data_IF_151627512445
#
_entry.id   IF_151627512445
#
_cell.length_a   1.000
_cell.length_b   1.000
_cell.length_c   1.000
_cell.angle_alpha   90.00
_cell.angle_beta   90.00
_cell.angle_gamma   90.00
#
_symmetry.space_group_name_H-M   'P 1'
#
loop_
_entity.id
_entity.type
_entity.pdbx_description
1 polymer ?
#
# COMPACT_ATOMS: atom_id res chain seq x y z
N UNK A 1 -42.04 -3.96 86.36
CA UNK A 1 -41.45 -4.14 85.41
C UNK A 1 -41.23 -3.37 84.09
N UNK A 2 -41.14 -2.33 83.69
CA UNK A 2 -41.81 -1.32 82.67
C UNK A 2 -40.39 -1.26 81.85
N UNK A 3 -39.89 -1.74 81.08
CA UNK A 3 -39.43 -1.39 80.02
C UNK A 3 -39.49 -0.28 78.75
N UNK A 4 -39.57 0.47 78.84
CA UNK A 4 -39.45 1.85 77.87
C UNK A 4 -38.57 1.52 76.62
N UNK A 5 -39.54 1.44 75.91
CA UNK A 5 -38.99 1.63 74.03
C UNK A 5 -38.90 3.11 73.42
N UNK A 6 -37.50 3.79 73.75
CA UNK A 6 -37.67 4.90 73.23
C UNK A 6 -37.45 4.85 71.39
N UNK A 7 -38.61 5.19 70.79
CA UNK A 7 -38.07 5.21 69.34
C UNK A 7 -37.28 6.53 68.49
N UNK A 8 -35.86 6.09 68.41
CA UNK A 8 -35.26 7.15 67.83
C UNK A 8 -35.34 7.10 66.37
N UNK A 9 -36.39 8.12 65.76
CA UNK A 9 -37.03 8.59 64.58
C UNK A 9 -35.26 9.15 63.78
N UNK A 10 -34.90 8.30 62.54
CA UNK A 10 -33.71 9.16 62.03
C UNK A 10 -34.34 9.79 60.88
N UNK A 11 -34.86 11.03 61.12
CA UNK A 11 -34.93 11.81 60.05
C UNK A 11 -34.33 12.45 58.63
N UNK A 12 -34.63 11.12 57.69
CA UNK A 12 -33.81 11.53 56.17
C UNK A 12 -33.77 12.43 55.55
N UNK A 13 -32.51 13.32 55.30
CA UNK A 13 -32.54 15.05 54.83
C UNK A 13 -32.69 14.44 53.12
N UNK A 14 -33.34 15.23 52.58
CA UNK A 14 -34.00 15.58 51.17
C UNK A 14 -32.34 15.48 50.70
N UNK A 15 -32.28 14.59 49.70
CA UNK A 15 -31.30 14.48 48.70
C UNK A 15 -31.52 15.77 47.97
N UNK A 16 -30.46 16.49 47.54
CA UNK A 16 -30.97 17.79 46.49
C UNK A 16 -31.06 17.32 45.17
N UNK A 17 -31.87 17.97 44.44
CA UNK A 17 -32.28 17.13 42.94
C UNK A 17 -30.78 17.43 42.61
N UNK A 18 -30.29 16.84 41.41
CA UNK A 18 -28.69 16.88 40.52
C UNK A 18 -29.81 18.17 39.67
N UNK A 19 -29.01 19.10 39.63
CA UNK A 19 -29.22 20.39 38.66
C UNK A 19 -29.05 19.91 37.29
N UNK A 20 -30.33 19.02 36.79
CA UNK A 20 -29.99 18.94 35.11
C UNK A 20 -29.21 20.16 34.00
N UNK A 21 -27.68 20.07 33.68
CA UNK A 21 -26.81 20.94 33.29
C UNK A 21 -28.07 21.10 31.77
N UNK A 22 -28.36 22.14 31.93
CA UNK A 22 -29.16 22.78 30.81
C UNK A 22 -27.89 23.20 29.80
N UNK A 23 -27.85 22.18 28.50
CA UNK A 23 -27.43 22.87 27.11
C UNK A 23 -27.26 24.12 26.92
N UNK A 24 -26.62 24.99 26.83
CA UNK A 24 -26.89 26.64 26.36
C UNK A 24 -26.99 26.74 24.67
N UNK A 25 -27.70 27.43 24.14
CA UNK A 25 -28.18 27.59 22.56
C UNK A 25 -26.49 27.39 21.91
N UNK A 26 -25.69 27.52 22.50
CA UNK A 26 -24.41 27.33 21.94
C UNK A 26 -23.83 26.21 22.03
N UNK A 27 -24.46 25.06 23.01
CA UNK A 27 -24.10 23.56 22.67
C UNK A 27 -24.67 22.88 21.55
N UNK A 28 -25.90 23.58 21.28
CA UNK A 28 -26.72 22.90 20.64
C UNK A 28 -26.21 23.04 19.06
N UNK A 29 -26.02 24.40 19.18
CA UNK A 29 -25.22 24.44 17.52
C UNK A 29 -23.84 23.75 17.56
N UNK A 30 -23.12 24.03 18.27
CA UNK A 30 -22.26 23.14 18.50
C UNK A 30 -22.31 21.72 17.41
N UNK A 31 -22.85 21.01 18.48
CA UNK A 31 -23.78 19.73 18.09
C UNK A 31 -23.90 19.23 16.66
N UNK A 32 -25.04 20.63 16.32
CA UNK A 32 -25.65 19.97 14.98
C UNK A 32 -24.32 20.33 13.85
N UNK A 33 -23.37 21.65 14.13
CA UNK A 33 -22.30 21.35 12.64
C UNK A 33 -21.28 20.27 12.75
N UNK A 34 -21.47 19.80 14.19
CA UNK A 34 -20.45 18.37 14.47
C UNK A 34 -21.11 17.06 13.54
N UNK A 35 -22.13 16.91 13.57
CA UNK A 35 -23.68 16.13 12.66
C UNK A 35 -23.56 16.60 11.62
N UNK A 36 -23.12 17.77 10.89
CA UNK A 36 -23.33 18.23 9.77
C UNK A 36 -22.01 17.44 9.08
N UNK A 37 -20.85 17.89 9.48
CA UNK A 37 -19.58 17.82 9.25
C UNK A 37 -19.72 16.36 9.21
N UNK A 38 -19.81 15.12 10.08
CA UNK A 38 -19.13 13.56 10.01
C UNK A 38 -20.78 13.30 8.54
N UNK A 39 -21.59 13.54 8.79
CA UNK A 39 -22.71 13.51 7.99
C UNK A 39 -22.46 13.74 6.03
N UNK A 40 -21.42 15.03 6.17
CA UNK A 40 -20.78 15.24 4.80
C UNK A 40 -19.69 14.44 4.84
N UNK A 41 -18.59 14.28 5.55
CA UNK A 41 -17.58 13.49 5.81
C UNK A 41 -17.85 12.04 5.60
N UNK A 42 -18.86 11.36 5.99
CA UNK A 42 -19.92 10.11 6.03
C UNK A 42 -20.11 9.51 4.30
N UNK A 43 -21.17 11.19 3.73
CA UNK A 43 -21.67 10.83 2.26
C UNK A 43 -19.67 11.44 1.37
N UNK A 44 -19.08 11.89 1.65
CA UNK A 44 -17.95 11.85 0.97
C UNK A 44 -17.00 11.16 0.99
N UNK A 45 -16.89 9.80 2.22
CA UNK A 45 -16.18 8.67 2.22
C UNK A 45 -17.39 7.36 0.89
N UNK A 46 -18.72 7.44 1.10
CA UNK A 46 -19.76 6.49 0.64
C UNK A 46 -19.63 6.97 -0.93
N UNK A 47 -19.41 7.81 -1.16
CA UNK A 47 -19.10 8.25 -2.76
C UNK A 47 -17.17 8.24 -3.23
N UNK A 48 -16.98 7.74 -2.67
CA UNK A 48 -15.33 7.68 -3.16
C UNK A 48 -15.48 6.05 -3.21
N UNK A 49 -15.03 6.42 -5.29
CA UNK A 49 -15.11 4.71 -6.27
C UNK A 49 -14.33 3.59 -5.13
N UNK A 50 -14.81 2.53 -5.35
CA UNK A 50 -13.96 1.48 -4.73
C UNK A 50 -12.97 0.64 -5.57
N UNK A 51 -12.10 0.98 -5.10
CA UNK A 51 -10.86 -0.18 -6.00
C UNK A 51 -11.49 -1.38 -6.62
N UNK A 52 -12.63 -1.55 -6.67
CA UNK A 52 -12.75 -2.62 -7.36
C UNK A 52 -14.31 -2.59 -8.76
N UNK A 53 -13.50 -1.04 -9.27
CA UNK A 53 -13.66 -0.69 -10.24
C UNK A 53 -12.61 0.25 -10.89
N UNK A 54 -12.10 0.33 -11.98
CA UNK A 54 -10.99 1.11 -12.93
C UNK A 54 -10.92 2.18 -12.29
N UNK A 55 -11.80 3.10 -12.44
CA UNK A 55 -12.00 4.17 -12.22
C UNK A 55 -11.42 4.42 -10.19
N UNK A 56 -12.21 3.52 -9.39
CA UNK A 56 -11.66 3.80 -7.99
C UNK A 56 -10.50 3.10 -8.28
N UNK A 57 -9.58 2.82 -8.68
CA UNK A 57 -7.91 2.13 -8.70
C UNK A 57 -7.46 3.21 -9.17
N UNK A 58 -7.60 3.33 -10.33
CA UNK A 58 -6.67 4.93 -10.82
C UNK A 58 -6.76 5.75 -9.90
N UNK A 59 -8.02 6.25 -9.32
CA UNK A 59 -8.13 7.48 -8.20
C UNK A 59 -7.23 7.27 -7.04
N UNK A 60 -6.84 5.36 -6.68
CA UNK A 60 -5.92 5.13 -5.58
C UNK A 60 -4.37 5.38 -5.99
N UNK A 61 -4.29 4.96 -7.15
CA UNK A 61 -2.84 5.01 -8.04
C UNK A 61 -2.32 6.59 -7.61
N UNK A 62 -3.36 7.52 -8.56
CA UNK A 62 -2.89 8.93 -8.03
C UNK A 62 -2.81 9.56 -6.87
N UNK A 63 -3.81 8.82 -6.04
CA UNK A 63 -3.39 9.70 -4.50
C UNK A 63 -1.89 8.81 -3.87
N UNK A 64 -1.20 7.75 -4.16
CA UNK A 64 -0.26 7.29 -3.92
C UNK A 64 0.92 7.89 -4.48
N UNK A 65 0.89 8.40 -6.21
CA UNK A 65 1.59 8.78 -6.75
C UNK A 65 1.72 10.53 -6.40
N UNK A 66 0.63 10.74 -6.30
CA UNK A 66 0.68 12.70 -5.56
C UNK A 66 1.40 12.63 -4.06
N UNK A 67 1.13 11.75 -3.35
CA UNK A 67 1.68 12.04 -1.87
C UNK A 67 3.39 11.07 -1.90
N UNK A 68 3.81 10.78 -3.10
CA UNK A 68 5.10 9.97 -3.02
C UNK A 68 5.37 8.75 -2.80
N UNK A 69 3.80 7.79 -2.66
CA UNK A 69 3.89 6.52 -1.76
C UNK A 69 3.65 5.65 -3.00
N UNK A 70 5.58 5.07 -2.95
CA UNK A 70 5.80 3.88 -4.37
C UNK A 70 5.18 2.53 -3.56
N UNK A 71 4.91 2.39 -2.17
CA UNK A 71 4.58 1.15 -1.43
C UNK A 71 2.74 1.19 -1.48
N UNK A 72 2.21 2.38 -1.52
CA UNK A 72 0.90 2.47 -1.33
C UNK A 72 0.40 2.09 -3.09
N UNK A 73 0.96 2.56 -4.17
CA UNK A 73 0.85 2.79 -5.57
C UNK A 73 0.85 1.02 -5.73
N UNK A 74 1.97 0.40 -5.18
CA UNK A 74 2.21 -1.32 -5.12
C UNK A 74 0.94 -2.35 -4.94
N UNK A 75 0.31 -1.83 -4.01
CA UNK A 75 -0.75 -2.20 -4.18
C UNK A 75 -2.10 -2.71 -5.28
N UNK A 76 -1.85 -1.29 -6.11
CA UNK A 76 -2.67 -1.50 -6.77
C UNK A 76 -1.96 -1.81 -8.35
N UNK A 77 -1.13 -1.92 -8.67
CA UNK A 77 -0.48 -2.91 -9.64
C UNK A 77 -0.57 -4.49 -9.89
N UNK A 78 -0.86 -4.55 -11.06
CA UNK A 78 -1.48 -6.20 -11.53
C UNK A 78 -0.46 -7.24 -10.49
N UNK A 79 -1.01 -8.22 -10.37
CA UNK A 79 -0.72 -9.66 -9.89
C UNK A 79 0.63 -9.87 -10.20
N UNK A 80 0.63 -10.14 -11.67
CA UNK A 80 1.82 -10.61 -12.64
C UNK A 80 3.53 -9.52 -11.91
N UNK A 81 2.81 -8.44 -12.16
CA UNK A 81 3.87 -6.80 -11.70
C UNK A 81 4.31 -7.18 -10.39
N UNK A 82 3.65 -7.78 -9.24
CA UNK A 82 3.64 -8.12 -7.65
C UNK A 82 4.43 -9.47 -7.77
N UNK A 83 4.28 -10.19 -8.36
CA UNK A 83 5.13 -11.56 -8.42
C UNK A 83 6.75 -11.19 -8.88
N UNK A 84 6.32 -10.75 -9.82
CA UNK A 84 8.08 -10.05 -10.79
C UNK A 84 9.32 -9.68 -9.25
N UNK A 85 8.23 -8.87 -8.77
CA UNK A 85 8.84 -7.90 -7.89
C UNK A 85 9.02 -8.97 -6.96
N UNK A 86 8.99 -10.23 -6.17
CA UNK A 86 8.94 -10.59 -5.03
C UNK A 86 10.25 -11.98 -5.97
N UNK A 87 9.96 -12.52 -6.81
CA UNK A 87 10.98 -13.38 -7.73
C UNK A 87 12.02 -12.42 -8.06
N UNK A 88 12.45 -10.79 -7.93
CA UNK A 88 13.41 -10.28 -8.68
C UNK A 88 14.20 -10.03 -6.93
N UNK A 89 13.58 -10.16 -5.99
CA UNK A 89 14.23 -9.64 -4.85
C UNK A 89 14.75 -11.35 -3.75
N UNK A 90 14.35 -11.97 -4.54
CA UNK A 90 14.28 -13.44 -4.25
C UNK A 90 15.90 -13.60 -4.50
N UNK A 91 15.59 -13.99 -6.31
CA UNK A 91 16.74 -14.25 -7.16
C UNK A 91 17.88 -13.18 -6.14
N UNK A 92 17.94 -12.20 -6.79
CA UNK A 92 19.17 -11.35 -5.91
C UNK A 92 19.37 -11.50 -4.66
N UNK A 93 18.57 -12.09 -3.28
CA UNK A 93 19.32 -12.09 -2.18
C UNK A 93 19.78 -13.63 -2.33
N UNK A 94 19.40 -14.34 -2.86
CA UNK A 94 20.15 -15.89 -3.55
C UNK A 94 21.13 -15.80 -4.18
N UNK A 95 21.43 -14.96 -4.95
CA UNK A 95 22.45 -14.50 -5.61
C UNK A 95 23.64 -14.31 -4.78
N UNK A 96 23.19 -13.08 -3.88
CA UNK A 96 24.49 -12.25 -3.16
C UNK A 96 24.61 -13.21 -1.89
N UNK A 97 23.67 -14.20 -1.56
CA UNK A 97 24.39 -15.21 -0.36
C UNK A 97 25.18 -16.63 -1.22
N UNK A 98 24.71 -16.55 -2.39
CA UNK A 98 26.13 -17.34 -2.95
C UNK A 98 27.34 -16.93 -3.05
N UNK A 99 26.99 -15.40 -3.74
CA UNK A 99 28.46 -14.97 -3.75
C UNK A 99 29.15 -14.55 -2.88
N UNK A 100 28.10 -14.54 -1.21
CA UNK A 100 29.16 -14.04 -0.43
C UNK A 100 29.98 -15.36 0.39
N UNK A 101 28.92 -17.07 0.09
CA UNK A 101 29.75 -17.84 0.61
C UNK A 101 31.08 -18.39 -0.34
N UNK A 102 31.02 -18.38 -1.68
CA UNK A 102 31.95 -19.35 -2.63
C UNK A 102 33.03 -18.39 -3.11
N UNK A 103 32.81 -17.24 -3.47
CA UNK A 103 33.36 -16.23 -4.55
C UNK A 103 34.81 -15.91 -3.78
N UNK A 104 36.06 -15.28 -4.29
CA UNK A 104 36.90 -15.13 -3.88
C UNK A 104 37.09 -13.68 -3.91
N UNK A 105 37.87 -12.99 -3.13
CA UNK A 105 37.93 -11.42 -3.10
C UNK A 105 39.04 -10.84 -4.66
N UNK A 106 38.59 -9.79 -5.43
CA UNK A 106 37.62 -8.76 -4.76
C UNK A 106 36.36 -9.29 -4.97
N UNK A 107 36.11 -10.18 -6.56
CA UNK A 107 35.22 -10.03 -7.06
C UNK A 107 33.79 -10.38 -5.85
N UNK A 108 33.84 -11.51 -4.87
CA UNK A 108 33.08 -11.55 -4.01
C UNK A 108 32.76 -10.19 -3.49
N UNK A 109 32.94 -9.34 -2.52
CA UNK A 109 32.67 -7.50 -1.93
C UNK A 109 32.18 -6.72 -3.22
N UNK A 110 32.53 -6.46 -4.62
CA UNK A 110 31.80 -6.06 -5.66
C UNK A 110 30.34 -6.83 -6.13
N UNK A 111 30.17 -7.59 -6.43
CA UNK A 111 29.37 -8.87 -6.67
C UNK A 111 28.57 -8.60 -5.43
N UNK A 112 28.50 -8.51 -4.19
CA UNK A 112 27.82 -8.28 -3.03
C UNK A 112 26.89 -7.11 -3.13
N UNK A 113 27.72 -6.29 -3.47
CA UNK A 113 27.75 -4.66 -3.11
C UNK A 113 26.86 -4.33 -4.38
N UNK A 114 26.77 -4.95 -5.75
CA UNK A 114 25.62 -4.75 -6.52
C UNK A 114 24.07 -5.29 -6.49
N UNK A 115 24.62 -6.30 -5.67
CA UNK A 115 23.10 -7.16 -5.31
C UNK A 115 22.47 -6.31 -4.13
N UNK A 116 22.89 -5.68 -3.58
CA UNK A 116 22.99 -5.35 -2.14
C UNK A 116 21.52 -4.53 -1.54
N UNK A 117 20.76 -3.77 -2.71
CA UNK A 117 20.27 -2.60 -2.41
C UNK A 117 18.85 -3.73 -2.34
N UNK A 118 18.95 -4.47 -3.85
CA UNK A 118 17.58 -5.36 -4.39
C UNK A 118 17.44 -6.03 -3.39
N UNK A 119 18.45 -7.25 -2.44
CA UNK A 119 18.75 -7.85 -2.23
C UNK A 119 18.08 -7.90 -0.46
N UNK A 120 18.60 -6.04 0.07
CA UNK A 120 17.96 -5.67 1.49
C UNK A 120 16.75 -5.65 1.45
N UNK A 121 15.80 -5.48 0.24
CA UNK A 121 14.33 -5.16 0.04
C UNK A 121 13.64 -5.77 1.16
N UNK A 122 12.84 -5.42 2.08
CA UNK A 122 11.91 -6.70 3.13
C UNK A 122 10.88 -7.02 2.40
N UNK A 123 10.50 -6.76 1.27
CA UNK A 123 9.12 -7.42 -0.15
C UNK A 123 9.72 -6.83 -0.85
N UNK A 124 7.94 -7.36 -1.63
CA UNK A 124 8.08 -6.86 -3.26
C UNK A 124 7.11 -5.25 -3.53
N UNK A 125 7.26 -5.01 -2.49
CA UNK A 125 6.41 -3.04 -2.26
C UNK A 125 7.66 -2.48 -2.26
N UNK A 126 8.73 -2.82 -1.20
CA UNK A 126 10.10 -2.24 -1.22
C UNK A 126 11.11 -2.40 -2.49
N UNK A 127 10.82 -3.42 -2.90
CA UNK A 127 11.54 -3.40 -4.19
C UNK A 127 10.88 -2.67 -5.03
N UNK A 128 10.06 -2.51 -5.51
CA UNK A 128 8.91 -1.57 -6.25
C UNK A 128 9.55 -0.35 -5.78
N UNK A 129 9.43 0.34 -4.76
CA UNK A 129 9.84 1.49 -4.70
C UNK A 129 11.37 1.97 -5.16
N UNK A 130 12.05 1.15 -5.03
CA UNK A 130 13.27 1.02 -5.09
C UNK A 130 13.51 1.07 -6.41
N UNK A 131 12.66 0.49 -7.70
CA UNK A 131 12.63 0.81 -8.84
C UNK A 131 11.95 2.05 -9.53
N UNK A 132 10.78 2.23 -8.42
CA UNK A 132 10.23 3.97 -9.20
C UNK A 132 11.32 4.76 -8.88
N UNK A 133 11.58 5.09 -7.54
CA UNK A 133 12.81 5.30 -7.47
C UNK A 133 13.86 5.82 -8.49
N UNK A 134 14.89 4.69 -8.63
CA UNK A 134 15.87 4.61 -9.68
C UNK A 134 15.42 5.23 -11.38
N UNK A 135 14.02 5.03 -11.76
CA UNK A 135 13.79 4.85 -12.47
C UNK A 135 12.73 6.28 -13.29
N UNK A 136 12.35 6.87 -11.95
CA UNK A 136 11.79 8.33 -11.73
C UNK A 136 10.25 8.06 -12.36
N UNK A 137 9.68 7.04 -12.06
CA UNK A 137 8.28 6.72 -12.46
C UNK A 137 7.06 7.54 -11.92
N UNK A 138 7.58 7.31 -10.54
CA UNK A 138 6.37 8.72 -9.54
C UNK A 138 6.37 10.32 -10.69
N UNK A 139 7.68 10.51 -10.76
CA UNK A 139 7.75 12.11 -11.35
C UNK A 139 7.18 11.84 -13.04
N UNK A 140 6.96 11.12 -13.48
CA UNK A 140 6.47 10.79 -14.84
C UNK A 140 5.34 10.67 -14.77
N UNK A 141 4.48 9.99 -13.87
CA UNK A 141 3.18 9.32 -13.79
C UNK A 141 2.83 11.01 -13.08
N UNK A 142 3.08 11.44 -12.10
CA UNK A 142 2.58 13.16 -11.46
C UNK A 142 2.31 14.06 -12.60
N UNK A 143 3.33 13.80 -13.67
CA UNK A 143 3.06 14.47 -14.71
C UNK A 143 1.99 14.58 -15.72
N UNK A 144 1.90 12.84 -16.36
CA UNK A 144 0.56 12.42 -16.84
C UNK A 144 -0.47 12.34 -16.62
N UNK A 145 -1.22 11.99 -15.06
CA UNK A 145 -2.02 11.67 -14.55
C UNK A 145 -2.79 12.77 -14.36
N UNK A 146 -3.86 13.01 -14.73
CA UNK A 146 -5.05 13.96 -14.68
C UNK A 146 -6.24 13.46 -14.23
N UNK A 147 -7.41 14.36 -14.18
CA UNK A 147 -8.58 13.81 -13.99
C UNK A 147 -9.13 12.77 -15.26
N UNK A 148 -10.26 11.97 -14.61
CA UNK A 148 -10.74 11.15 -15.54
C UNK A 148 -11.24 11.38 -17.17
N UNK A 149 -11.14 11.49 -18.28
CA UNK A 149 -12.47 11.82 -19.28
C UNK A 149 -13.31 10.30 -19.68
N UNK A 150 -12.16 8.95 -19.59
CA UNK A 150 -13.32 8.46 -20.67
C UNK A 150 -12.85 6.59 -19.49
N UNK A 151 -13.73 6.02 -19.00
CA UNK A 151 -13.63 4.20 -18.86
C UNK A 151 -14.05 3.62 -20.11
N UNK A 152 -13.22 2.68 -20.69
CA UNK A 152 -13.02 1.47 -21.58
C UNK A 152 -12.97 0.40 -20.79
N UNK A 153 -14.17 -0.45 -20.63
CA UNK A 153 -14.15 -1.76 -19.72
C UNK A 153 -14.97 -2.96 -20.79
N UNK A 154 -13.99 -3.97 -20.92
CA UNK A 154 -14.18 -5.67 -21.86
C UNK A 154 -13.75 -5.98 -20.93
N UNK A 155 -14.67 -6.97 -20.47
CA UNK A 155 -14.42 -8.20 -19.06
C UNK A 155 -13.59 -7.72 -17.75
N UNK A 156 -12.44 -8.14 -18.03
CA UNK A 156 -11.32 -8.12 -17.04
C UNK A 156 -10.46 -6.52 -16.82
N UNK A 157 -10.31 -6.38 -18.47
CA UNK A 157 -9.46 -5.44 -18.71
C UNK A 157 -10.27 -4.24 -18.85
N UNK A 158 -9.69 -3.10 -18.67
CA UNK A 158 -10.20 -1.70 -18.78
C UNK A 158 -9.16 -0.89 -18.87
N UNK A 159 -9.66 0.31 -19.49
CA UNK A 159 -8.50 1.83 -19.84
C UNK A 159 -9.51 2.71 -19.08
N UNK A 160 -8.53 3.57 -18.44
CA UNK A 160 -9.03 4.68 -18.19
C UNK A 160 -8.40 6.01 -18.83
N UNK A 161 -9.19 6.94 -19.73
CA UNK A 161 -7.86 7.62 -20.46
C UNK A 161 -8.33 8.76 -19.33
N UNK A 162 -7.15 10.02 -19.61
CA UNK A 162 -7.71 10.88 -18.89
C UNK A 162 -7.64 12.47 -19.48
N UNK A 163 -8.33 13.40 -18.64
CA UNK A 163 -8.51 15.23 -19.36
C UNK A 163 -7.19 14.95 -20.32
N UNK A 164 -5.81 14.35 -20.24
CA UNK A 164 -4.53 14.96 -21.26
C UNK A 164 -4.77 13.91 -22.30
N UNK A 165 -5.55 13.21 -22.30
CA UNK A 165 -5.22 11.80 -23.60
C UNK A 165 -4.42 10.94 -23.51
N UNK A 166 -3.60 10.31 -21.94
CA UNK A 166 -3.04 9.66 -21.70
C UNK A 166 -3.93 8.12 -21.31
N UNK A 167 -3.65 6.94 -21.30
CA UNK A 167 -4.37 5.81 -21.69
C UNK A 167 -3.89 4.96 -19.89
N UNK A 168 -4.40 4.82 -19.35
CA UNK A 168 -3.94 4.04 -18.33
C UNK A 168 -4.79 2.28 -18.09
N UNK A 169 -3.53 1.78 -18.93
CA UNK A 169 -4.33 -0.06 -18.77
C UNK A 169 -4.19 -0.58 -17.61
N UNK A 170 -5.94 -1.32 -16.92
CA UNK A 170 -5.70 -2.20 -16.05
C UNK A 170 -6.18 -3.30 -16.59
N UNK A 171 -6.32 -4.35 -14.93
CA UNK A 171 -6.66 -5.56 -15.12
C UNK A 171 -7.43 -5.88 -13.51
N UNK A 172 -7.86 -7.09 -13.94
CA UNK A 172 -8.86 -7.02 -12.53
C UNK A 172 -7.82 -8.63 -11.84
N UNK A 173 -7.46 -8.26 -11.05
CA UNK A 173 -7.02 -9.34 -9.77
C UNK A 173 -7.48 -9.96 -9.67
N UNK A 174 -7.65 -11.43 -9.59
CA UNK A 174 -8.47 -12.51 -9.28
C UNK A 174 -8.70 -12.73 -7.81
N UNK A 175 -7.42 -12.84 -6.97
CA UNK A 175 -7.50 -13.07 -5.40
C UNK A 175 -8.76 -12.59 -4.97
N UNK A 176 -8.67 -10.77 -5.43
CA UNK A 176 -9.46 -9.93 -4.35
C UNK A 176 -10.54 -9.15 -5.31
N UNK A 177 -10.62 -9.11 -6.44
CA UNK A 177 -11.47 -8.56 -7.52
C UNK A 177 -11.23 -6.55 -7.87
N UNK A 178 -9.55 -6.46 -7.29
CA UNK A 178 -9.46 -5.08 -7.27
C UNK A 178 -8.97 -5.08 -8.85
N UNK A 179 -8.93 -4.15 -9.25
CA UNK A 179 -8.00 -3.48 -10.61
C UNK A 179 -6.77 -2.97 -9.97
N UNK A 180 -5.61 -3.59 -10.88
CA UNK A 180 -4.55 -3.39 -11.09
C UNK A 180 -4.31 -2.53 -11.94
N UNK A 181 -2.58 -1.82 -12.21
CA UNK A 181 -2.68 -1.19 -13.31
C UNK A 181 -1.33 -2.32 -14.00
N UNK A 182 -1.55 -2.06 -14.79
CA UNK A 182 -0.65 -3.21 -16.20
C UNK A 182 0.61 -2.03 -16.86
N UNK A 183 0.67 -1.13 -16.61
CA UNK A 183 1.83 -0.13 -17.03
C UNK A 183 3.36 -1.02 -17.30
N UNK A 184 3.69 -1.29 -15.93
CA UNK A 184 5.20 -1.49 -15.35
C UNK A 184 4.73 -3.22 -15.54
N UNK A 185 3.92 -3.90 -15.43
CA UNK A 185 3.82 -5.52 -15.82
C UNK A 185 4.88 -6.23 -16.36
N UNK A 186 5.13 -5.84 -18.02
CA UNK A 186 6.29 -6.44 -18.73
C UNK A 186 7.95 -5.92 -18.24
N UNK A 187 8.07 -4.76 -18.03
CA UNK A 187 9.31 -4.22 -17.32
C UNK A 187 9.57 -4.87 -16.22
N UNK A 188 8.81 -5.37 -15.44
CA UNK A 188 9.22 -5.84 -14.27
C UNK A 188 9.62 -7.66 -14.22
N UNK A 189 8.34 -8.13 -15.02
CA UNK A 189 8.70 -9.67 -15.68
C UNK A 189 9.89 -9.43 -16.35
N UNK A 190 10.56 -9.09 -17.07
CA UNK A 190 11.85 -8.52 -18.04
C UNK A 190 13.04 -8.35 -17.04
N UNK A 191 12.31 -7.88 -15.69
CA UNK A 191 13.85 -7.90 -14.27
C UNK A 191 13.71 -9.33 -13.81
N UNK A 192 12.33 -9.90 -13.41
CA UNK A 192 12.99 -10.73 -12.47
C UNK A 192 13.42 -12.04 -13.69
N UNK A 193 13.08 -12.45 -14.86
CA UNK A 193 13.78 -13.40 -16.18
C UNK A 193 15.66 -13.10 -16.34
N UNK A 194 15.57 -11.53 -15.95
CA UNK A 194 17.14 -11.40 -15.77
C UNK A 194 17.72 -11.88 -14.59
N UNK A 195 17.00 -11.22 -13.41
CA UNK A 195 17.77 -11.85 -12.05
C UNK A 195 17.81 -13.65 -11.75
N UNK A 196 16.53 -13.93 -12.59
CA UNK A 196 16.96 -15.53 -12.62
C UNK A 196 18.25 -16.00 -13.19
N UNK A 197 17.98 -15.67 -14.38
CA UNK A 197 19.41 -15.85 -15.65
C UNK A 197 20.78 -15.75 -14.68
N UNK A 198 20.79 -14.09 -14.34
CA UNK A 198 21.87 -13.99 -13.14
C UNK A 198 22.28 -14.83 -12.20
N UNK A 199 20.95 -15.16 -11.29
CA UNK A 199 21.25 -16.31 -10.39
C UNK A 199 21.85 -18.11 -10.60
N UNK A 200 21.41 -18.25 -12.12
CA UNK A 200 22.01 -19.45 -12.61
C UNK A 200 24.00 -19.70 -12.97
N UNK A 201 24.16 -18.28 -13.58
CA UNK A 201 25.20 -17.90 -14.13
C UNK A 201 26.03 -17.78 -12.76
N UNK A 202 25.41 -17.34 -11.29
CA UNK A 202 26.45 -16.82 -9.80
C UNK A 202 26.29 -18.18 -9.14
N UNK A 203 25.22 -19.24 -9.20
CA UNK A 203 25.73 -20.57 -8.86
C UNK A 203 26.44 -21.40 -9.36
N UNK A 204 26.37 -21.66 -10.93
CA UNK A 204 27.45 -21.80 -11.61
C UNK A 204 28.82 -21.92 -11.09
N UNK A 205 29.37 -20.48 -11.52
CA UNK A 205 30.48 -20.03 -10.94
C UNK A 205 30.97 -20.19 -9.34
N UNK A 206 30.32 -20.14 -8.47
CA UNK A 206 30.38 -20.58 -7.22
C UNK A 206 30.30 -21.94 -7.36
N UNK A 207 29.74 -22.98 -7.42
CA UNK A 207 30.13 -24.47 -7.92
C UNK A 207 31.80 -24.91 -8.06
N UNK A 208 32.13 -24.02 -9.34
CA UNK A 208 33.68 -24.26 -10.37
C UNK A 208 34.28 -23.49 -9.13
N UNK A 209 34.09 -22.47 -8.34
CA UNK A 209 35.11 -21.68 -7.05
C UNK A 209 35.15 -23.16 -5.80
N UNK A 210 34.22 -23.66 -5.53
CA UNK A 210 34.26 -24.51 -4.81
C UNK A 210 34.77 -26.00 -4.94
N UNK A 211 34.73 -26.33 -6.19
CA UNK A 211 35.64 -27.53 -6.27
C UNK A 211 37.00 -27.05 -6.75
N UNK A 212 37.22 -26.17 -7.03
CA UNK A 212 38.75 -25.19 -7.04
C UNK A 212 39.79 -25.49 -5.79
N UNK A 213 38.85 -24.72 -4.73
CA UNK A 213 39.31 -25.44 -3.03
C UNK A 213 39.88 -26.59 -2.72
#
# INVERSE_FOLDING_TARGET
MAIDLASVSSAAAPSKPARARRFGPLSWTLLAVAIALLGWFLVAWLRYPSDRTPEGAYLRVMSAVNRGRAQDFFAYTETRAQHACFTVRDYRKKSRERVLAAYPEPERSRLAASYADEAGAADGSDLFALYAKRRGWLGQLRRDMSGIARVERRGERASVETVRGTRYPFRVREENGIWGLTLFTAELEGEAERAARDFELIDKAASDYERAK
#
